data_IF_053327150337
#
_entry.id   IF_053327150337
#
_cell.length_a   1.000
_cell.length_b   1.000
_cell.length_c   1.000
_cell.angle_alpha   90.00
_cell.angle_beta   90.00
_cell.angle_gamma   90.00
#
_symmetry.space_group_name_H-M   'P 1'
#
loop_
_entity.id
_entity.type
_entity.pdbx_description
1 polymer ?
#
# COMPACT_ATOMS: atom_id res chain seq x y z
N UNK A 1 6.41 14.30 4.90
CA UNK A 1 5.65 14.87 5.71
C UNK A 1 4.89 16.20 5.31
N UNK A 2 5.75 16.77 4.34
CA UNK A 2 5.04 18.22 3.67
C UNK A 2 4.05 17.63 2.87
N UNK A 3 4.11 16.84 2.01
CA UNK A 3 3.31 16.05 0.98
C UNK A 3 1.83 16.17 1.77
N UNK A 4 1.86 15.63 3.14
CA UNK A 4 0.47 15.16 3.89
C UNK A 4 0.17 16.72 4.55
N UNK A 5 0.58 17.45 4.67
CA UNK A 5 0.60 18.85 5.30
C UNK A 5 0.17 19.64 4.07
N UNK A 6 0.39 19.64 2.63
CA UNK A 6 0.09 19.86 1.35
C UNK A 6 -1.01 19.52 0.97
N UNK A 7 -1.54 18.23 1.08
CA UNK A 7 -2.63 17.74 0.80
C UNK A 7 -4.24 17.83 1.89
N UNK A 8 -3.51 18.59 3.24
CA UNK A 8 -4.43 19.01 4.03
C UNK A 8 -5.77 20.23 3.70
N UNK A 9 -6.45 20.43 3.66
CA UNK A 9 -7.46 21.65 4.39
C UNK A 9 -6.47 22.80 4.46
N UNK A 10 -6.60 23.94 3.81
CA UNK A 10 -6.08 25.23 4.76
C UNK A 10 -6.84 26.35 4.04
N UNK A 11 -7.10 27.16 4.57
CA UNK A 11 -7.97 28.09 5.18
C UNK A 11 -8.86 27.82 5.02
N UNK A 12 -9.83 28.81 5.08
CA UNK A 12 -11.75 28.54 5.37
C UNK A 12 -12.09 28.22 3.70
N UNK A 13 -12.23 28.35 3.18
CA UNK A 13 -12.96 27.80 1.50
C UNK A 13 -12.66 26.39 1.39
N UNK A 14 -11.04 25.58 1.39
CA UNK A 14 -10.84 23.95 1.48
C UNK A 14 -11.66 23.43 2.64
N UNK A 15 -11.38 24.21 4.26
CA UNK A 15 -12.05 23.50 4.96
C UNK A 15 -13.50 23.40 5.03
N UNK A 16 -14.18 24.36 4.25
CA UNK A 16 -15.55 24.20 4.26
C UNK A 16 -16.06 23.45 3.14
N UNK A 17 -14.93 23.00 2.07
CA UNK A 17 -15.11 22.78 1.18
C UNK A 17 -14.80 20.63 1.25
N UNK A 18 -13.86 20.58 2.10
CA UNK A 18 -13.60 19.65 2.63
C UNK A 18 -14.98 18.78 3.39
N UNK A 19 -15.56 19.70 4.57
CA UNK A 19 -16.59 19.37 5.15
C UNK A 19 -17.76 19.40 4.26
N UNK A 20 -17.80 19.93 3.43
CA UNK A 20 -19.06 19.30 2.20
C UNK A 20 -19.08 18.15 1.75
N UNK A 21 -18.30 17.89 1.46
CA UNK A 21 -17.99 16.73 1.03
C UNK A 21 -17.95 15.25 1.80
N UNK A 22 -17.41 15.18 2.92
CA UNK A 22 -17.49 14.57 4.35
C UNK A 22 -18.63 14.77 4.77
N UNK A 23 -19.15 15.35 4.95
CA UNK A 23 -20.94 15.63 5.67
C UNK A 23 -21.94 15.66 4.14
N UNK A 24 -21.76 15.31 3.19
CA UNK A 24 -22.48 14.89 2.19
C UNK A 24 -22.38 12.85 1.77
N UNK A 25 -21.06 12.33 1.79
CA UNK A 25 -20.92 11.19 2.05
C UNK A 25 -21.89 10.51 3.77
N UNK A 26 -21.13 11.64 4.48
CA UNK A 26 -22.59 10.83 5.58
C UNK A 26 -23.85 11.32 5.84
N UNK A 27 -24.26 11.99 4.85
CA UNK A 27 -25.63 11.66 4.72
C UNK A 27 -26.41 10.99 3.35
N UNK A 28 -25.92 10.50 2.47
CA UNK A 28 -25.64 9.67 1.70
C UNK A 28 -25.13 8.03 2.44
N UNK A 29 -24.92 8.13 3.04
CA UNK A 29 -24.50 6.64 3.81
C UNK A 29 -25.50 6.59 4.69
N UNK A 30 -25.57 7.70 5.80
CA UNK A 30 -27.18 7.31 6.80
C UNK A 30 -28.48 7.21 5.99
N UNK A 31 -28.61 7.33 4.39
CA UNK A 31 -29.85 6.93 3.76
C UNK A 31 -30.71 8.37 3.80
N UNK A 32 -29.96 9.93 4.01
CA UNK A 32 -30.54 10.88 4.14
C UNK A 32 -30.33 11.29 2.69
N UNK A 33 -29.79 10.76 1.90
CA UNK A 33 -29.63 11.54 0.48
C UNK A 33 -29.57 10.32 -0.38
N UNK A 34 -30.02 10.47 -1.72
CA UNK A 34 -30.31 9.01 -2.40
C UNK A 34 -28.47 8.78 -2.75
N UNK A 35 -28.22 7.77 -3.09
CA UNK A 35 -27.28 7.34 -3.84
C UNK A 35 -27.33 7.16 -5.18
N UNK A 36 -26.39 8.49 -5.57
CA UNK A 36 -26.41 9.11 -6.69
C UNK A 36 -24.72 8.93 -7.03
N UNK A 37 -24.15 7.72 -7.67
CA UNK A 37 -23.04 7.91 -8.17
C UNK A 37 -22.71 8.84 -9.92
N UNK A 38 -22.22 9.45 -9.69
CA UNK A 38 -21.61 9.35 -11.20
C UNK A 38 -20.43 8.94 -11.66
N UNK A 39 -19.85 8.21 -12.51
CA UNK A 39 -18.48 7.75 -12.72
C UNK A 39 -17.59 8.93 -12.91
N UNK A 40 -16.50 8.10 -12.03
CA UNK A 40 -15.56 9.64 -12.16
C UNK A 40 -14.90 9.75 -13.54
N UNK A 41 -14.74 8.43 -14.34
CA UNK A 41 -14.32 8.55 -15.81
C UNK A 41 -14.98 9.95 -16.82
N UNK A 42 -16.23 9.94 -15.78
CA UNK A 42 -17.48 11.03 -17.12
C UNK A 42 -16.91 11.92 -17.41
N UNK A 43 -17.46 12.86 -18.36
CA UNK A 43 -17.17 14.18 -18.70
C UNK A 43 -18.00 14.75 -17.51
N UNK A 44 -19.09 14.60 -17.33
CA UNK A 44 -20.06 15.42 -16.38
C UNK A 44 -19.45 15.22 -14.86
N UNK A 45 -18.79 14.34 -14.32
CA UNK A 45 -18.08 14.43 -13.38
C UNK A 45 -16.67 15.02 -13.25
N UNK A 46 -15.88 15.29 -14.29
CA UNK A 46 -14.89 15.96 -14.36
C UNK A 46 -15.16 17.72 -14.54
N UNK A 47 -16.28 17.48 -15.23
CA UNK A 47 -16.50 18.96 -15.25
C UNK A 47 -17.40 19.42 -13.71
N UNK A 48 -17.63 18.98 -13.37
CA UNK A 48 -18.35 19.18 -11.95
C UNK A 48 -17.42 19.52 -10.54
N UNK A 49 -16.14 18.62 -10.44
CA UNK A 49 -14.97 18.43 -9.80
C UNK A 49 -14.13 19.73 -10.20
N UNK A 50 -14.14 20.16 -11.10
CA UNK A 50 -13.31 21.19 -11.71
C UNK A 50 -14.15 22.68 -11.59
N UNK A 51 -15.72 22.58 -11.91
CA UNK A 51 -16.08 24.09 -10.97
C UNK A 51 -16.12 23.74 -9.44
N UNK A 52 -16.60 22.54 -9.08
CA UNK A 52 -16.53 22.62 -7.21
C UNK A 52 -15.17 23.03 -6.71
N UNK A 53 -13.90 22.99 -7.03
CA UNK A 53 -12.55 23.15 -7.01
C UNK A 53 -12.10 24.32 -7.33
N UNK A 54 -12.71 25.30 -8.23
CA UNK A 54 -12.54 26.27 -8.88
C UNK A 54 -12.35 27.21 -7.23
N UNK A 55 -10.99 27.93 -7.67
CA UNK A 55 -10.62 28.67 -6.79
C UNK A 55 -9.20 28.24 -5.56
N UNK A 56 -9.76 27.16 -5.41
CA UNK A 56 -8.50 25.99 -4.11
C UNK A 56 -7.20 26.10 -4.51
N UNK A 57 -6.46 25.71 -3.67
CA UNK A 57 -5.28 25.39 -4.27
C UNK A 57 -4.93 24.65 -5.00
N UNK A 58 -3.98 24.60 -5.91
CA UNK A 58 -3.84 23.35 -7.07
C UNK A 58 -3.32 21.75 -6.48
N UNK A 59 -2.59 22.41 -5.56
CA UNK A 59 -2.13 20.55 -4.57
C UNK A 59 -3.06 20.25 -3.62
N UNK A 60 -4.11 21.19 -3.96
CA UNK A 60 -5.15 20.28 -2.67
C UNK A 60 -6.23 19.79 -3.75
N UNK A 61 -6.34 20.72 -5.00
CA UNK A 61 -7.79 20.22 -5.76
C UNK A 61 -6.96 18.90 -6.57
N UNK A 62 -5.50 18.69 -7.49
CA UNK A 62 -5.10 17.89 -8.18
C UNK A 62 -4.28 16.99 -7.94
N UNK A 63 -4.46 15.49 -7.25
CA UNK A 63 -3.71 15.11 -6.91
C UNK A 63 -1.86 14.48 -7.79
N UNK A 64 -2.21 14.87 -8.95
CA UNK A 64 -0.76 15.13 -9.56
C UNK A 64 -0.17 15.94 -9.36
N UNK A 65 -0.83 17.29 -9.24
CA UNK A 65 0.36 18.36 -8.79
C UNK A 65 0.99 18.52 -7.47
N UNK A 66 0.02 17.69 -6.45
CA UNK A 66 0.92 17.43 -5.19
C UNK A 66 1.61 16.71 -5.14
N UNK A 67 1.72 15.53 -5.91
CA UNK A 67 2.62 14.43 -6.39
C UNK A 67 4.13 15.15 -6.64
N UNK A 68 3.76 15.29 -7.90
CA UNK A 68 4.99 16.58 -9.15
C UNK A 68 5.80 17.23 -7.95
N UNK A 69 5.04 18.15 -7.15
CA UNK A 69 5.98 19.33 -5.94
C UNK A 69 6.68 18.52 -5.23
N UNK A 70 6.18 17.05 -4.99
CA UNK A 70 6.96 16.25 -3.33
C UNK A 70 7.87 15.42 -3.97
N UNK A 71 7.73 15.18 -5.54
CA UNK A 71 8.61 14.05 -5.59
C UNK A 71 9.16 14.40 -7.18
N UNK A 72 10.70 14.16 -7.02
CA UNK A 72 11.64 14.61 -8.54
C UNK A 72 11.30 13.06 -8.81
N UNK A 73 10.36 12.92 -10.11
CA UNK A 73 10.14 11.32 -11.10
C UNK A 73 11.51 11.79 -11.59
N UNK A 74 12.56 12.65 -12.24
CA UNK A 74 13.48 12.55 -13.12
C UNK A 74 14.89 12.03 -11.90
N UNK A 75 14.83 12.09 -10.58
CA UNK A 75 15.69 11.55 -10.14
C UNK A 75 15.62 9.99 -9.69
N UNK A 76 13.92 9.53 -9.97
CA UNK A 76 14.10 8.10 -9.55
C UNK A 76 14.48 7.61 -11.27
N UNK A 77 13.89 8.14 -11.85
CA UNK A 77 14.51 8.00 -13.57
C UNK A 77 15.93 7.40 -13.65
N UNK A 78 16.83 8.76 -13.19
CA UNK A 78 17.84 8.21 -12.94
C UNK A 78 18.69 7.12 -12.36
N UNK A 79 17.73 6.65 -11.37
CA UNK A 79 18.24 5.26 -10.17
C UNK A 79 18.72 4.84 -11.27
N UNK A 80 18.24 3.68 -12.45
CA UNK A 80 18.61 2.91 -13.22
C UNK A 80 19.15 1.06 -12.75
N UNK A 81 19.78 0.46 -13.46
CA UNK A 81 19.50 -1.14 -12.46
C UNK A 81 20.88 -1.44 -11.57
N UNK A 82 21.95 -0.11 -11.76
CA UNK A 82 22.95 -0.74 -11.03
C UNK A 82 23.23 0.38 -9.92
N UNK A 83 22.16 1.56 -9.84
CA UNK A 83 22.37 2.54 -8.45
C UNK A 83 22.41 1.56 -7.47
N UNK A 84 23.26 1.82 -6.51
CA UNK A 84 23.31 2.21 -4.78
C UNK A 84 21.93 2.68 -4.10
N UNK A 85 21.42 2.65 -4.75
CA UNK A 85 19.72 3.38 -4.39
C UNK A 85 18.93 2.04 -4.01
N UNK A 86 17.65 2.49 -3.31
CA UNK A 86 16.42 1.64 -3.33
C UNK A 86 15.74 1.31 -5.15
N UNK A 87 15.31 -0.06 -5.09
CA UNK A 87 14.31 -0.63 -6.34
C UNK A 87 13.02 -0.20 -5.38
N UNK A 88 12.62 0.93 -6.68
CA UNK A 88 11.35 1.06 -6.74
C UNK A 88 9.99 -0.44 -7.07
N UNK A 89 9.09 -0.42 -6.68
CA UNK A 89 8.01 -1.40 -7.38
C UNK A 89 6.82 -0.77 -7.19
N UNK A 90 5.83 -0.38 -8.36
CA UNK A 90 4.91 -0.17 -8.19
C UNK A 90 4.02 -1.07 -8.87
N UNK A 91 2.36 -1.13 -7.97
CA UNK A 91 1.64 -1.88 -9.10
C UNK A 91 0.36 -1.31 -8.73
N UNK A 92 -0.27 -1.84 -9.91
CA UNK A 92 -1.39 -1.77 -10.56
C UNK A 92 -1.85 -3.11 -11.20
N UNK A 93 -3.63 -2.57 -11.48
CA UNK A 93 -4.25 -3.75 -12.10
C UNK A 93 -5.21 -3.44 -13.40
N UNK A 94 -4.43 -3.94 -14.39
CA UNK A 94 -4.45 -4.09 -15.92
C UNK A 94 -6.17 -4.42 -15.67
N UNK A 95 -7.15 -3.43 -16.02
CA UNK A 95 -8.66 -3.28 -15.98
C UNK A 95 -8.71 -3.91 -16.75
N UNK A 96 -8.34 -4.22 -18.52
CA UNK A 96 -9.05 -5.20 -19.54
C UNK A 96 -8.14 -6.67 -19.21
N UNK A 97 -7.44 -6.79 -18.71
CA UNK A 97 -6.91 -8.50 -18.74
C UNK A 97 -7.00 -8.85 -16.95
N UNK A 98 -7.19 -8.09 -16.25
CA UNK A 98 -7.90 -8.67 -14.37
C UNK A 98 -6.40 -8.77 -13.99
N UNK A 99 -4.99 -8.65 -14.72
CA UNK A 99 -3.68 -9.16 -14.47
C UNK A 99 -2.82 -7.97 -13.42
N UNK A 100 -2.20 -8.12 -12.75
CA UNK A 100 -1.23 -7.07 -12.02
C UNK A 100 0.28 -6.63 -13.10
N UNK A 101 0.13 -5.55 -13.24
CA UNK A 101 1.14 -4.89 -14.23
C UNK A 101 2.25 -4.34 -12.76
N UNK A 102 3.58 -4.54 -13.21
CA UNK A 102 4.31 -4.23 -12.20
C UNK A 102 5.39 -3.50 -12.91
N UNK A 103 5.43 -2.17 -11.84
CA UNK A 103 6.60 -0.98 -12.66
C UNK A 103 7.70 -1.04 -12.01
N UNK A 104 8.93 -1.35 -12.77
CA UNK A 104 10.29 -1.41 -11.57
C UNK A 104 11.13 -0.75 -12.15
N UNK A 105 11.18 0.08 -10.95
CA UNK A 105 12.68 1.11 -11.43
C UNK A 105 13.88 0.83 -11.87
N UNK A 106 14.50 -0.17 -11.98
CA UNK A 106 15.40 -0.93 -12.49
C UNK A 106 15.28 -1.45 -14.00
N UNK A 107 14.05 -1.31 -14.09
CA UNK A 107 13.76 -1.79 -15.84
C UNK A 107 13.57 -0.77 -16.75
N UNK A 108 12.32 0.31 -16.21
CA UNK A 108 11.77 1.12 -16.72
C UNK A 108 11.72 2.30 -15.87
N UNK A 109 11.91 3.71 -16.35
CA UNK A 109 11.52 4.81 -15.71
C UNK A 109 9.83 4.54 -15.24
N UNK A 110 10.12 4.89 -13.73
CA UNK A 110 8.85 5.13 -12.76
C UNK A 110 8.39 6.58 -12.97
N UNK A 111 7.26 7.04 -13.50
CA UNK A 111 6.44 8.43 -13.52
C UNK A 111 5.56 8.66 -12.69
N UNK A 112 5.00 10.00 -12.84
CA UNK A 112 3.78 9.96 -11.79
C UNK A 112 2.32 9.23 -12.36
N UNK A 113 2.60 9.23 -13.57
CA UNK A 113 1.38 8.10 -14.30
C UNK A 113 1.25 6.57 -13.39
N UNK A 114 2.16 6.14 -13.30
CA UNK A 114 2.60 4.68 -12.72
C UNK A 114 2.28 5.00 -11.32
N UNK A 115 2.04 6.23 -10.56
CA UNK A 115 1.56 6.02 -8.90
C UNK A 115 0.05 6.95 -8.79
N UNK A 116 -0.05 7.43 -10.11
CA UNK A 116 -1.37 7.40 -10.14
C UNK A 116 -2.78 6.04 -10.39
N UNK A 117 -2.06 5.30 -11.30
CA UNK A 117 -2.89 4.27 -11.30
C UNK A 117 -2.62 3.51 -10.73
N UNK A 118 -1.58 3.17 -9.64
CA UNK A 118 -1.56 2.53 -8.71
C UNK A 118 -2.34 2.93 -7.31
N UNK A 119 -2.77 4.28 -7.41
CA UNK A 119 -3.95 4.83 -6.65
C UNK A 119 -5.40 4.99 -6.98
N UNK A 120 -5.19 4.37 -8.35
CA UNK A 120 -6.82 4.84 -8.80
C UNK A 120 -8.13 3.90 -8.03
N UNK A 121 -7.94 4.17 -6.99
CA UNK A 121 -9.43 3.27 -6.58
C UNK A 121 -10.77 3.26 -7.29
N UNK A 122 -11.49 2.30 -7.85
CA UNK A 122 -12.79 2.56 -8.72
C UNK A 122 -13.50 3.21 -7.85
N UNK A 123 -14.23 4.27 -8.47
CA UNK A 123 -15.44 4.76 -8.04
C UNK A 123 -15.14 6.53 -7.33
N UNK A 124 -13.66 6.33 -7.31
CA UNK A 124 -13.06 7.56 -6.59
C UNK A 124 -12.42 8.71 -7.15
N UNK A 125 -11.40 7.77 -7.58
CA UNK A 125 -10.54 8.30 -9.32
C UNK A 125 -10.65 7.40 -10.50
N UNK A 126 -10.44 8.55 -11.19
CA UNK A 126 -10.74 7.64 -12.98
C UNK A 126 -9.68 6.90 -13.01
N UNK A 127 -9.88 5.92 -13.98
CA UNK A 127 -8.31 4.97 -14.43
C UNK A 127 -7.40 5.70 -14.43
N UNK A 128 -6.28 4.97 -14.07
CA UNK A 128 -4.82 5.37 -15.14
C UNK A 128 -4.83 5.26 -16.55
N UNK A 129 -3.87 5.79 -17.12
CA UNK A 129 -3.39 5.01 -18.74
C UNK A 129 -2.14 5.20 -18.81
N UNK A 130 -1.79 3.90 -19.53
CA UNK A 130 -0.02 4.28 -19.29
C UNK A 130 0.03 3.07 -20.87
N UNK A 131 0.74 3.65 -21.55
CA UNK A 131 1.00 2.97 -22.90
C UNK A 131 -0.11 2.34 -23.75
N UNK A 132 -1.70 2.90 -23.89
CA UNK A 132 -2.69 2.90 -24.29
C UNK A 132 -3.88 1.54 -23.73
N UNK A 133 -3.21 0.99 -22.32
CA UNK A 133 -3.38 0.40 -21.22
C UNK A 133 -4.88 0.99 -20.22
N UNK A 134 -5.37 0.27 -19.42
CA UNK A 134 -6.28 0.93 -18.26
C UNK A 134 -6.05 0.79 -16.89
N UNK A 135 -5.93 0.96 -16.07
CA UNK A 135 -5.59 0.96 -14.99
C UNK A 135 -6.41 1.26 -13.73
N UNK A 136 -6.78 0.08 -12.40
CA UNK A 136 -6.69 1.02 -11.63
C UNK A 136 -5.79 0.13 -10.04
N UNK A 137 -6.14 0.47 -9.12
CA UNK A 137 -5.23 0.62 -7.73
C UNK A 137 -5.24 -0.84 -7.99
N UNK A 138 -3.39 -1.30 -7.49
CA UNK A 138 -3.18 -2.49 -7.52
C UNK A 138 -3.92 -3.47 -6.38
N UNK A 139 -4.61 -2.80 -5.12
CA UNK A 139 -5.47 -3.76 -4.47
C UNK A 139 -6.22 -4.86 -4.74
N UNK A 140 -6.97 -4.41 -6.01
CA UNK A 140 -7.85 -5.50 -6.67
C UNK A 140 -7.07 -6.27 -7.84
N UNK A 141 -5.89 -6.80 -7.23
CA UNK A 141 -4.68 -7.52 -7.74
C UNK A 141 -3.57 -8.45 -6.74
N UNK A 142 -2.74 -8.68 -7.20
CA UNK A 142 -1.68 -8.99 -6.30
C UNK A 142 -0.76 -7.94 -5.53
N UNK A 143 -1.73 -7.51 -4.42
CA UNK A 143 -1.04 -6.47 -3.25
C UNK A 143 -0.75 -6.89 -1.90
N UNK A 144 -0.25 -6.81 -1.02
CA UNK A 144 1.50 -6.10 -2.04
C UNK A 144 1.89 -7.28 -2.66
N UNK A 145 2.81 -6.65 -3.98
CA UNK A 145 3.34 -8.11 -4.92
C UNK A 145 4.75 -8.32 -3.71
N UNK A 146 4.79 -9.04 -2.67
CA UNK A 146 5.59 -9.56 -1.98
C UNK A 146 6.94 -10.42 -2.64
N UNK A 147 5.82 -11.51 -3.29
CA UNK A 147 6.68 -12.44 -4.38
C UNK A 147 8.24 -11.17 -4.92
N UNK A 148 7.62 -10.57 -5.60
CA UNK A 148 8.49 -9.56 -7.27
C UNK A 148 10.09 -9.16 -5.86
N UNK A 149 9.72 -8.68 -4.64
CA UNK A 149 10.81 -8.57 -3.81
C UNK A 149 12.09 -9.40 -3.87
N UNK A 150 11.43 -10.90 -3.80
CA UNK A 150 12.13 -12.00 -3.20
C UNK A 150 12.21 -13.02 -4.84
N UNK A 151 12.18 -11.89 -5.49
CA UNK A 151 12.32 -13.40 -7.45
C UNK A 151 13.72 -12.36 -7.25
N UNK A 152 14.88 -13.03 -7.80
CA UNK A 152 16.08 -12.72 -8.35
C UNK A 152 15.60 -12.50 -9.76
N UNK A 153 14.75 -12.22 -10.71
CA UNK A 153 14.68 -11.93 -12.03
C UNK A 153 13.96 -10.72 -11.26
N UNK A 154 13.25 -10.26 -10.93
CA UNK A 154 12.74 -9.07 -10.42
C UNK A 154 13.49 -7.88 -10.19
N UNK A 155 14.11 -7.90 -8.62
CA UNK A 155 15.06 -6.66 -8.48
C UNK A 155 16.45 -7.38 -9.05
N UNK A 156 16.85 -8.33 -9.56
CA UNK A 156 18.17 -8.56 -9.10
C UNK A 156 18.64 -9.45 -7.77
N UNK A 157 19.84 -10.67 -8.17
CA UNK A 157 20.08 -11.37 -6.59
C UNK A 157 20.85 -10.82 -6.06
N UNK A 158 21.70 -9.86 -6.15
CA UNK A 158 22.46 -8.69 -5.14
C UNK A 158 21.41 -7.96 -4.35
N UNK A 159 19.98 -7.98 -5.21
CA UNK A 159 19.15 -6.75 -4.32
C UNK A 159 17.70 -7.43 -3.72
N UNK A 160 18.19 -9.02 -3.45
CA UNK A 160 17.05 -9.60 -2.75
C UNK A 160 16.98 -9.12 -1.51
N UNK A 161 16.44 -9.02 -1.02
CA UNK A 161 16.15 -8.42 0.58
C UNK A 161 16.32 -9.33 1.63
N UNK A 162 17.51 -9.01 2.59
CA UNK A 162 17.44 -10.00 3.70
C UNK A 162 16.12 -10.20 4.95
N UNK A 163 15.34 -9.15 4.65
CA UNK A 163 13.99 -8.64 5.51
C UNK A 163 12.78 -7.86 4.88
N UNK A 164 12.02 -8.42 4.92
CA UNK A 164 10.75 -7.85 4.62
C UNK A 164 9.49 -6.91 5.54
N UNK A 165 9.55 -6.00 5.38
CA UNK A 165 9.18 -4.44 6.84
C UNK A 165 7.26 -4.72 5.55
N UNK A 166 6.23 -4.99 6.34
CA UNK A 166 5.04 -4.81 5.57
C UNK A 166 4.50 -3.41 6.54
N UNK A 167 3.59 -2.58 6.11
CA UNK A 167 2.96 -1.38 6.23
C UNK A 167 1.66 -1.67 5.79
N UNK A 168 0.89 -2.31 6.74
CA UNK A 168 -0.25 -2.49 6.20
C UNK A 168 -1.33 -1.32 6.75
N UNK A 169 -1.94 -0.94 5.93
CA UNK A 169 -3.38 -0.52 5.82
C UNK A 169 -4.93 -0.69 6.19
N UNK A 170 -4.72 -1.33 5.68
CA UNK A 170 -5.94 -2.19 5.85
C UNK A 170 -6.64 -3.03 7.22
N UNK A 171 -7.39 -2.94 7.70
CA UNK A 171 -7.50 -3.48 9.34
C UNK A 171 -8.10 -4.81 9.17
N UNK A 172 -7.39 -6.01 9.99
CA UNK A 172 -7.64 -7.17 9.66
C UNK A 172 -8.76 -7.92 10.45
N UNK A 173 -9.18 -7.07 11.77
CA UNK A 173 -10.06 -7.52 12.43
C UNK A 173 -11.07 -6.13 12.59
N UNK A 174 -12.59 -6.32 13.05
CA UNK A 174 -13.53 -4.91 13.43
C UNK A 174 -14.14 -5.73 14.83
N UNK A 175 -14.83 -4.78 15.15
CA UNK A 175 -15.11 -4.97 16.84
C UNK A 175 -16.58 -5.16 16.69
N UNK A 176 -17.34 -4.40 15.35
CA UNK A 176 -18.27 -3.98 14.83
C UNK A 176 -18.64 -5.03 13.73
N UNK A 177 -20.05 -4.94 13.17
CA UNK A 177 -20.52 -5.91 12.01
C UNK A 177 -20.95 -4.14 11.40
N UNK A 178 -20.54 -3.89 10.50
CA UNK A 178 -20.78 -3.00 9.34
C UNK A 178 -22.40 -3.12 9.06
N UNK A 179 -22.83 -1.72 9.74
CA UNK A 179 -24.33 -2.01 8.81
C UNK A 179 -24.84 -0.78 7.64
N UNK A 180 -23.71 0.09 7.97
CA UNK A 180 -24.52 1.51 6.72
C UNK A 180 -23.86 0.71 5.30
N UNK A 181 -24.30 1.16 4.16
CA UNK A 181 -24.14 0.75 2.93
C UNK A 181 -22.69 0.21 2.18
N UNK A 182 -21.99 1.78 3.10
CA UNK A 182 -20.73 2.01 2.53
C UNK A 182 -19.55 1.92 3.68
N UNK A 183 -19.90 1.43 4.44
CA UNK A 183 -19.36 0.92 5.66
C UNK A 183 -19.05 -1.00 5.07
N UNK A 184 -20.10 -1.78 4.83
CA UNK A 184 -20.24 -2.56 4.16
C UNK A 184 -19.34 -2.70 2.84
N UNK A 185 -19.68 -2.06 2.25
CA UNK A 185 -18.40 -1.77 0.66
C UNK A 185 -17.06 -1.61 1.07
N UNK A 186 -16.78 -0.90 1.65
CA UNK A 186 -15.40 -0.42 2.83
C UNK A 186 -14.92 -2.11 3.32
N UNK A 187 -15.66 -2.50 4.13
CA UNK A 187 -15.47 -3.69 4.66
C UNK A 187 -15.18 -4.93 3.74
N UNK A 188 -15.67 -5.02 2.53
CA UNK A 188 -15.39 -5.88 1.29
C UNK A 188 -14.28 -5.79 0.99
N UNK A 189 -13.82 -4.55 0.35
CA UNK A 189 -12.98 -4.19 -0.33
C UNK A 189 -11.20 -4.33 0.85
N UNK A 190 -11.43 -4.00 2.20
CA UNK A 190 -10.33 -4.14 3.15
C UNK A 190 -10.39 -5.98 2.76
N UNK A 191 -11.09 -6.45 3.26
CA UNK A 191 -11.55 -8.49 3.08
C UNK A 191 -10.70 -8.89 1.63
N UNK A 192 -11.20 -8.03 0.16
CA UNK A 192 -10.53 -8.31 -0.94
C UNK A 192 -8.70 -8.41 -0.69
N UNK A 193 -8.51 -7.07 -0.46
CA UNK A 193 -7.14 -6.42 -0.31
C UNK A 193 -6.29 -7.35 0.43
N UNK A 194 -6.82 -7.80 1.77
CA UNK A 194 -5.99 -9.12 2.77
C UNK A 194 -5.88 -9.87 1.80
N UNK A 195 -6.92 -10.71 1.45
CA UNK A 195 -6.86 -11.99 0.40
C UNK A 195 -5.75 -12.31 0.02
N UNK A 196 -5.34 -11.31 -1.37
CA UNK A 196 -4.27 -11.31 -1.74
C UNK A 196 -2.82 -11.28 -0.99
N UNK A 197 -2.86 -10.71 0.16
CA UNK A 197 -1.68 -10.57 0.89
C UNK A 197 -1.66 -11.98 1.66
N UNK A 198 -2.53 -12.39 1.98
CA UNK A 198 -2.37 -13.45 2.95
C UNK A 198 -2.23 -14.54 2.10
N UNK A 199 -2.48 -15.18 1.31
CA UNK A 199 -2.13 -15.83 -0.21
C UNK A 199 -0.34 -15.73 -0.26
N UNK A 200 -0.32 -15.03 -0.25
CA UNK A 200 0.97 -14.53 -1.07
C UNK A 200 2.10 -14.75 0.44
N UNK A 201 2.09 -14.32 1.60
CA UNK A 201 2.34 -14.80 2.88
C UNK A 201 2.71 -15.90 2.98
N UNK A 202 1.04 -16.97 2.81
CA UNK A 202 1.16 -18.21 3.01
C UNK A 202 2.37 -18.93 2.11
N UNK A 203 2.30 -18.48 0.89
CA UNK A 203 2.96 -19.17 -0.31
C UNK A 203 4.60 -19.62 0.20
N UNK A 204 4.88 -18.00 0.96
CA UNK A 204 6.13 -18.15 1.48
C UNK A 204 6.34 -18.63 2.60
N UNK A 205 5.78 -19.16 3.66
CA UNK A 205 5.42 -19.44 4.88
C UNK A 205 5.89 -21.24 4.19
N UNK A 206 4.70 -21.86 3.41
CA UNK A 206 5.11 -23.37 2.49
C UNK A 206 6.13 -23.48 2.14
N UNK A 207 6.85 -22.58 0.68
CA UNK A 207 8.14 -23.05 0.42
C UNK A 207 9.05 -23.08 1.35
N UNK A 208 9.47 -22.13 2.32
CA UNK A 208 10.36 -21.95 3.46
C UNK A 208 9.83 -23.46 4.58
N UNK A 209 8.53 -23.94 4.52
CA UNK A 209 8.63 -25.19 5.15
C UNK A 209 8.88 -26.79 4.30
N UNK A 210 8.47 -26.53 3.10
CA UNK A 210 9.46 -27.48 2.24
C UNK A 210 10.72 -27.69 2.25
N UNK A 211 11.25 -26.27 2.37
CA UNK A 211 12.40 -26.54 2.24
C UNK A 211 13.01 -27.21 3.46
N UNK A 212 13.06 -26.86 4.52
CA UNK A 212 13.29 -26.80 5.64
C UNK A 212 12.85 -28.37 6.21
N UNK A 213 11.65 -28.74 5.53
CA UNK A 213 11.50 -30.32 5.81
C UNK A 213 12.02 -31.20 4.89
N UNK A 214 12.99 -30.98 4.12
CA UNK A 214 13.88 -31.49 2.56
C UNK A 214 13.20 -32.01 1.70
N UNK A 215 11.74 -31.50 1.47
CA UNK A 215 10.80 -31.92 0.58
C UNK A 215 11.56 -31.92 -0.96
N UNK A 216 12.08 -31.12 -0.96
CA UNK A 216 12.90 -30.69 -2.93
C UNK A 216 14.14 -31.99 -2.31
N UNK A 217 14.38 -32.43 -3.82
CA UNK A 217 15.53 -32.84 -4.66
C UNK A 217 16.44 -32.16 -4.15
N UNK A 218 17.67 -32.72 -3.48
CA UNK A 218 19.09 -32.04 -3.84
C UNK A 218 19.66 -31.46 -5.18
N UNK A 219 19.61 -32.85 -6.25
CA UNK A 219 19.79 -31.79 -7.50
C UNK A 219 18.88 -30.32 -8.05
N UNK A 220 17.27 -29.94 -7.71
CA UNK A 220 17.00 -29.43 -7.67
C UNK A 220 17.05 -27.92 -7.23
N UNK A 221 17.25 -28.26 -5.84
CA UNK A 221 18.36 -27.44 -4.85
C UNK A 221 19.40 -26.68 -5.59
N UNK A 222 20.48 -27.72 -6.02
CA UNK A 222 21.65 -27.11 -7.15
C UNK A 222 21.10 -26.45 -8.49
N UNK A 223 20.26 -27.12 -8.86
CA UNK A 223 19.94 -26.72 -10.53
C UNK A 223 19.81 -25.10 -10.43
N UNK A 224 19.00 -24.76 -9.53
CA UNK A 224 18.57 -23.58 -9.40
C UNK A 224 19.21 -22.69 -8.41
N UNK A 225 20.14 -23.11 -7.83
CA UNK A 225 21.33 -22.22 -6.78
C UNK A 225 20.51 -22.23 -5.47
N UNK A 226 19.46 -22.54 -5.35
CA UNK A 226 18.83 -22.55 -3.68
C UNK A 226 19.16 -22.93 -2.50
N UNK A 227 19.84 -22.44 -2.04
CA UNK A 227 20.69 -22.47 -0.76
C UNK A 227 20.18 -22.26 0.35
N UNK A 228 18.88 -21.29 0.61
CA UNK A 228 18.64 -20.90 1.82
C UNK A 228 17.01 -21.10 1.63
N UNK A 229 16.42 -21.28 2.39
CA UNK A 229 15.16 -20.76 2.84
C UNK A 229 14.56 -19.34 2.40
N UNK A 230 13.95 -18.74 1.70
CA UNK A 230 14.17 -17.17 1.47
C UNK A 230 13.50 -16.84 3.42
N UNK A 231 14.74 -15.64 3.55
CA UNK A 231 15.38 -15.37 4.73
C UNK A 231 14.14 -14.29 5.01
N UNK A 232 12.67 -14.76 5.95
CA UNK A 232 12.39 -14.09 7.06
C UNK A 232 13.00 -14.00 7.98
N UNK A 233 13.37 -12.98 8.64
CA UNK A 233 14.30 -13.13 9.60
C UNK A 233 13.49 -14.51 10.92
N UNK A 234 14.52 -14.92 10.95
CA UNK A 234 14.30 -15.63 11.97
C UNK A 234 13.67 -15.30 13.83
N UNK A 235 14.01 -13.41 13.68
CA UNK A 235 14.06 -12.87 14.96
C UNK A 235 12.72 -12.52 14.76
N UNK A 236 11.48 -12.86 13.96
CA UNK A 236 10.34 -12.17 13.88
C UNK A 236 9.23 -13.40 14.36
N UNK A 237 10.53 -14.72 14.45
CA UNK A 237 9.44 -16.05 14.50
C UNK A 237 8.37 -15.37 16.09
N UNK A 238 7.07 -15.60 16.01
CA UNK A 238 6.39 -15.52 17.13
C UNK A 238 6.09 -16.57 17.51
N UNK A 239 6.74 -17.75 17.12
CA UNK A 239 6.57 -19.01 18.27
C UNK A 239 7.66 -20.18 17.67
N UNK A 240 8.22 -21.45 17.90
CA UNK A 240 9.19 -22.22 17.75
C UNK A 240 8.68 -22.97 16.21
N UNK A 241 7.00 -23.21 16.42
CA UNK A 241 6.35 -24.00 15.44
C UNK A 241 5.90 -22.46 13.81
N UNK A 242 6.61 -21.80 14.18
CA UNK A 242 6.56 -20.33 13.01
C UNK A 242 7.61 -19.71 13.39
N UNK A 243 8.82 -20.25 12.63
CA UNK A 243 10.14 -19.99 12.34
C UNK A 243 10.04 -18.73 11.29
N UNK A 244 8.70 -18.54 10.63
CA UNK A 244 9.21 -17.37 9.62
C UNK A 244 8.05 -16.19 10.01
N UNK A 245 8.02 -15.27 10.06
CA UNK A 245 7.04 -13.93 10.53
C UNK A 245 7.53 -12.56 9.63
N UNK A 246 6.49 -12.40 7.90
CA UNK A 246 6.67 -10.89 7.67
C UNK A 246 6.15 -9.75 9.06
N UNK A 247 6.98 -9.33 9.62
CA UNK A 247 6.51 -8.35 10.33
C UNK A 247 5.87 -7.07 9.86
N UNK A 248 4.70 -6.86 10.60
CA UNK A 248 3.97 -5.93 10.28
C UNK A 248 3.66 -4.62 11.34
N UNK A 249 3.61 -3.46 10.25
CA UNK A 249 3.26 -2.22 10.85
C UNK A 249 1.75 -1.80 10.61
N UNK A 250 1.06 -2.08 11.82
CA UNK A 250 -0.61 -1.48 11.48
C UNK A 250 -0.56 -0.66 12.35
N UNK A 251 -1.87 0.45 12.00
CA UNK A 251 -2.39 1.34 12.65
C UNK A 251 -2.99 0.27 14.22
N UNK A 252 -2.84 1.78 15.17
CA UNK A 252 -3.13 0.75 16.64
C UNK A 252 -4.73 1.26 16.54
N UNK A 253 -5.23 -0.29 17.66
CA UNK A 253 -6.22 -0.94 17.63
C UNK A 253 -7.71 -0.09 17.81
N UNK A 254 -6.62 1.09 18.58
CA UNK A 254 -7.98 2.47 18.64
C UNK A 254 -8.73 3.48 17.28
N UNK A 255 -7.30 3.67 17.03
CA UNK A 255 -7.65 4.34 15.52
C UNK A 255 -8.18 3.22 14.55
N UNK A 256 -7.89 1.78 14.18
CA UNK A 256 -8.62 1.10 13.51
C UNK A 256 -10.54 0.95 13.93
N UNK A 257 -10.81 0.87 15.23
CA UNK A 257 -11.91 1.23 15.27
C UNK A 257 -13.03 2.20 15.37
N UNK A 258 -12.08 3.56 14.98
CA UNK A 258 -12.56 4.45 14.99
C UNK A 258 -12.88 5.23 13.49
N UNK A 259 -12.44 4.68 12.65
CA UNK A 259 -12.43 4.85 10.86
C UNK A 259 -13.63 4.29 10.29
N UNK A 260 -13.97 4.77 9.71
CA UNK A 260 -15.12 4.89 8.81
C UNK A 260 -14.63 5.13 7.44
N UNK A 261 -15.68 5.07 6.64
CA UNK A 261 -15.61 5.40 5.40
C UNK A 261 -15.58 7.05 4.75
N UNK A 262 -16.46 7.77 5.97
CA UNK A 262 -15.77 9.11 5.73
C UNK A 262 -14.57 9.55 5.73
N UNK A 263 -14.24 8.94 6.84
CA UNK A 263 -12.77 9.23 7.09
C UNK A 263 -11.58 9.37 6.19
N UNK A 264 -11.77 8.53 5.28
CA UNK A 264 -10.57 7.96 3.99
C UNK A 264 -11.47 9.21 3.24
N UNK A 265 -11.63 9.92 2.96
CA UNK A 265 -11.95 11.09 2.44
C UNK A 265 -11.99 12.61 3.40
N UNK A 266 -11.66 12.14 4.80
CA UNK A 266 -11.61 13.76 5.73
C UNK A 266 -10.02 14.30 5.21
N UNK A 267 -9.85 15.00 4.30
CA UNK A 267 -8.59 15.92 4.35
C UNK A 267 -8.32 17.10 5.57
N UNK A 268 -9.21 17.14 6.64
CA UNK A 268 -8.74 17.85 7.27
C UNK A 268 -7.54 17.65 8.02
N UNK A 269 -7.26 18.89 8.63
CA UNK A 269 -5.50 18.89 8.69
C UNK A 269 -5.56 18.02 10.75
N UNK A 270 -6.90 18.04 11.17
CA UNK A 270 -6.71 17.62 12.57
C UNK A 270 -6.49 15.95 12.65
N UNK A 271 -7.50 15.19 11.47
CA UNK A 271 -7.22 14.11 11.11
C UNK A 271 -6.24 13.45 10.65
N UNK A 272 -5.55 14.54 10.06
CA UNK A 272 -3.88 14.01 9.00
C UNK A 272 -3.31 13.92 10.29
N UNK A 273 -3.31 15.07 11.20
CA UNK A 273 -1.94 15.15 12.37
C UNK A 273 -2.59 13.74 13.12
N UNK A 274 -4.12 13.39 13.22
CA UNK A 274 -4.10 12.33 13.84
C UNK A 274 -3.35 10.96 13.61
N UNK A 275 -3.72 10.71 12.63
CA UNK A 275 -3.03 9.43 11.54
C UNK A 275 -1.67 9.51 11.59
N UNK A 276 -1.39 10.79 11.31
CA UNK A 276 0.38 10.87 11.96
C UNK A 276 1.00 10.64 12.41
N UNK A 277 0.35 10.84 14.19
CA UNK A 277 0.23 10.58 15.49
C UNK A 277 0.93 9.11 15.55
N UNK A 278 -0.46 8.27 15.09
CA UNK A 278 -0.88 7.25 15.71
C UNK A 278 0.43 6.43 14.57
N UNK A 279 0.33 6.45 13.86
CA UNK A 279 1.30 5.72 12.51
C UNK A 279 2.74 5.83 12.91
N UNK A 280 3.35 7.10 13.53
CA UNK A 280 4.65 7.42 14.19
C UNK A 280 4.47 6.61 15.65
N UNK A 281 3.27 6.56 16.06
CA UNK A 281 3.74 6.22 17.40
C UNK A 281 4.11 4.64 17.33
N UNK A 282 2.82 3.88 16.69
CA UNK A 282 3.22 2.30 15.80
C UNK A 282 4.60 1.78 14.95
N UNK A 283 5.24 2.73 14.28
CA UNK A 283 6.42 2.70 13.96
C UNK A 283 7.54 2.78 14.88
N UNK A 284 7.40 3.67 15.69
CA UNK A 284 8.52 3.53 16.62
C UNK A 284 8.35 2.56 18.04
N UNK A 285 7.34 2.09 18.06
CA UNK A 285 6.88 0.88 18.90
C UNK A 285 7.08 -0.79 18.32
N UNK A 286 7.26 -1.20 16.92
CA UNK A 286 8.09 -1.53 16.09
C UNK A 286 9.63 -1.84 15.73
N UNK A 287 10.50 -0.40 15.44
CA UNK A 287 11.29 -0.08 15.31
C UNK A 287 12.05 -1.13 17.06
N UNK A 288 11.39 -0.40 18.24
CA UNK A 288 12.06 -0.82 19.66
C UNK A 288 12.00 -2.22 19.77
N UNK A 289 10.55 -2.98 19.49
CA UNK A 289 10.14 -4.50 19.55
C UNK A 289 11.38 -5.04 18.44
N UNK A 290 12.09 -4.52 17.23
CA UNK A 290 12.83 -4.91 16.64
C UNK A 290 14.66 -5.19 17.30
N UNK A 291 14.72 -3.91 17.49
CA UNK A 291 16.17 -3.54 18.13
C UNK A 291 15.83 -4.74 19.29
N UNK A 292 15.88 -4.99 20.11
CA UNK A 292 15.59 -5.54 21.33
C UNK A 292 15.69 -7.46 20.71
N UNK A 293 14.98 -7.85 19.95
CA UNK A 293 15.12 -8.82 19.02
C UNK A 293 16.70 -9.22 18.45
N UNK A 294 16.83 -8.34 17.52
CA UNK A 294 18.37 -7.99 16.82
C UNK A 294 19.30 -7.79 18.22
N UNK A 295 19.13 -7.83 18.97
CA UNK A 295 20.20 -7.76 20.47
C UNK A 295 19.99 -8.95 21.34
N UNK A 296 19.01 -9.99 20.80
CA UNK A 296 18.85 -11.14 21.62
C UNK A 296 19.24 -12.35 20.95
N UNK A 297 19.47 -11.74 19.47
CA UNK A 297 20.32 -12.67 18.77
C UNK A 297 21.66 -13.30 19.02
N UNK A 298 22.06 -14.61 19.19
CA UNK A 298 23.65 -14.92 19.99
C UNK A 298 23.84 -14.81 18.47
N UNK A 299 24.84 -14.33 18.24
CA UNK A 299 26.36 -13.74 17.09
C UNK A 299 26.25 -15.30 16.89
N UNK A 300 26.05 -15.81 15.63
CA UNK A 300 26.24 -17.25 14.76
C UNK A 300 27.40 -16.73 14.19
N UNK A 301 28.61 -17.36 15.19
CA UNK A 301 29.93 -16.73 14.80
C UNK A 301 29.90 -17.67 13.83
N UNK A 302 30.09 -17.48 12.28
CA UNK A 302 30.22 -18.44 11.00
C UNK A 302 32.23 -18.93 11.54
N UNK A 303 31.54 -20.23 12.31
CA UNK A 303 33.09 -20.93 11.97
C UNK A 303 33.07 -21.05 10.55
N UNK A 304 34.44 -21.08 9.90
CA UNK A 304 34.98 -20.93 8.68
C UNK A 304 35.30 -22.56 8.36
#
# INVERSE_FOLDING_TARGET
MDFWRDNSAKGWAETAFNKLVVDSVRMINSGLLPTFQLSPSSAASRSLMQFATMGLRENFANFQTLLEAHVDFAEIESWGPRAKRPILLVGAANVTTGMLTKFISNREPIRVEHVLASCAVPTIFPAGQIGGDVFWDGLFSDNPPVQELIRPSSVGAENVPEEIWLIKINPTRREAVPVRIDDIIDRRNQLEGNISLFQQLRHIEMLNDMLLSHAFRPEFLRQFDITMPVRIPKSFATTPDKPYHIPCIEMSAELQNTLDYESKIDRSAAHIEHLRRDGEHCARAFLRERARVVAAEPLVTTSS
#
